data_IF_874307061484
#
_entry.id   IF_874307061484
#
_cell.length_a   1.000
_cell.length_b   1.000
_cell.length_c   1.000
_cell.angle_alpha   90.00
_cell.angle_beta   90.00
_cell.angle_gamma   90.00
#
_symmetry.space_group_name_H-M   'P 1'
#
loop_
_entity.id
_entity.type
_entity.pdbx_description
1 polymer ?
#
# COMPACT_ATOMS: atom_id res chain seq x y z
N UNK A 1 31.43 -20.50 55.25
CA UNK A 1 30.68 -21.06 54.26
C UNK A 1 29.33 -20.51 53.52
N UNK A 2 29.02 -20.81 52.53
CA UNK A 2 28.56 -19.61 51.85
C UNK A 2 26.78 -20.46 52.38
N UNK A 3 25.94 -19.83 52.23
CA UNK A 3 25.35 -18.87 50.75
C UNK A 3 23.95 -18.27 51.24
N UNK A 4 23.25 -17.08 50.66
CA UNK A 4 21.84 -16.31 50.54
C UNK A 4 20.84 -17.02 50.00
N UNK A 5 19.69 -16.51 50.31
CA UNK A 5 18.28 -16.28 49.59
C UNK A 5 17.33 -15.98 50.00
N UNK A 6 16.91 -14.38 49.91
CA UNK A 6 15.95 -13.79 50.31
C UNK A 6 14.15 -13.87 50.20
N UNK A 7 13.67 -13.96 50.53
CA UNK A 7 12.27 -13.41 50.50
C UNK A 7 11.71 -12.57 49.50
N UNK A 8 10.49 -12.68 49.19
CA UNK A 8 8.89 -12.88 50.01
C UNK A 8 7.68 -12.40 48.64
N UNK A 9 6.93 -12.99 48.48
CA UNK A 9 5.32 -12.82 47.48
C UNK A 9 4.54 -11.70 48.55
N UNK A 10 4.28 -10.72 47.71
CA UNK A 10 3.48 -9.99 48.61
C UNK A 10 1.56 -10.46 47.74
N UNK A 11 0.93 -10.89 48.44
CA UNK A 11 -0.69 -10.68 48.65
C UNK A 11 -1.59 -10.07 47.30
N UNK A 12 -1.82 -10.96 46.88
CA UNK A 12 -3.37 -9.93 46.21
C UNK A 12 -4.23 -9.81 47.71
N UNK A 13 -5.04 -9.10 47.60
CA UNK A 13 -6.55 -8.96 48.07
C UNK A 13 -7.06 -7.65 47.88
N UNK A 14 -8.49 -7.58 47.12
CA UNK A 14 -9.70 -7.40 47.54
C UNK A 14 -9.99 -5.97 47.37
N UNK A 15 -10.56 -5.03 46.54
CA UNK A 15 -11.22 -3.93 46.68
C UNK A 15 -12.07 -3.14 45.29
N UNK A 16 -13.25 -3.95 45.01
CA UNK A 16 -13.92 -3.81 43.32
C UNK A 16 -14.69 -1.99 44.10
N UNK A 17 -14.06 -1.31 43.14
CA UNK A 17 -14.49 0.14 43.19
C UNK A 17 -14.63 0.48 41.50
N UNK A 18 -15.10 -0.27 40.75
CA UNK A 18 -16.10 0.20 39.61
C UNK A 18 -15.95 1.59 39.61
N UNK A 19 -14.90 2.79 39.00
CA UNK A 19 -15.60 4.22 37.66
C UNK A 19 -14.31 4.36 36.91
N UNK A 20 -15.46 3.73 36.00
CA UNK A 20 -14.94 4.24 34.49
C UNK A 20 -14.72 5.77 34.33
N UNK A 21 -13.58 6.31 33.52
CA UNK A 21 -13.69 7.43 32.81
C UNK A 21 -12.64 7.92 32.42
N UNK A 22 -11.94 7.12 30.93
CA UNK A 22 -12.04 8.67 29.96
C UNK A 22 -10.93 9.71 29.88
N UNK A 23 -9.87 10.03 30.33
CA UNK A 23 -9.32 10.99 29.88
C UNK A 23 -8.55 10.73 28.82
N UNK A 24 -8.58 10.74 27.84
CA UNK A 24 -7.77 11.06 25.77
C UNK A 24 -6.37 11.61 26.56
N UNK A 25 -5.36 11.07 26.92
CA UNK A 25 -3.67 11.21 26.22
C UNK A 25 -3.82 10.85 24.68
N UNK A 26 -4.11 11.85 23.27
CA UNK A 26 -4.08 11.24 22.26
C UNK A 26 -2.45 11.31 22.12
N UNK A 27 -1.70 10.24 22.81
CA UNK A 27 -0.34 10.36 22.42
C UNK A 27 0.01 10.83 20.70
N UNK A 28 0.24 11.91 20.62
CA UNK A 28 1.08 12.16 19.27
C UNK A 28 1.73 11.06 18.45
N UNK A 29 0.94 10.62 17.17
CA UNK A 29 1.32 9.84 16.56
C UNK A 29 2.59 10.35 15.30
N UNK A 30 3.77 10.53 15.99
CA UNK A 30 4.47 10.71 15.20
C UNK A 30 5.35 9.24 14.86
N UNK A 31 4.36 9.11 13.39
CA UNK A 31 5.13 8.15 12.55
C UNK A 31 5.88 8.51 11.64
N UNK A 32 6.93 7.89 11.51
CA UNK A 32 7.83 8.44 10.67
C UNK A 32 7.42 8.33 9.43
N UNK A 33 6.67 10.04 9.06
CA UNK A 33 7.21 10.42 7.34
C UNK A 33 8.12 9.55 6.55
N UNK A 34 8.21 8.16 6.45
CA UNK A 34 8.92 7.48 6.14
C UNK A 34 8.93 7.57 4.36
N UNK A 35 9.06 8.72 4.13
CA UNK A 35 9.26 8.92 2.56
C UNK A 35 9.99 7.76 2.01
N UNK A 36 9.77 7.21 1.82
CA UNK A 36 10.28 5.66 0.71
C UNK A 36 10.75 6.42 -0.53
N UNK A 37 11.20 7.60 -0.25
CA UNK A 37 11.89 8.45 -1.50
C UNK A 37 13.32 7.21 -1.86
N UNK A 38 12.76 6.20 -2.29
CA UNK A 38 13.89 4.88 -2.97
C UNK A 38 13.43 5.71 -4.56
N UNK A 39 14.25 6.66 -4.72
CA UNK A 39 14.01 6.69 -6.39
C UNK A 39 14.83 5.45 -6.58
N UNK A 40 14.41 4.48 -6.73
CA UNK A 40 14.90 3.30 -7.40
C UNK A 40 15.22 3.57 -8.69
N UNK A 41 16.95 3.74 -8.79
CA UNK A 41 17.64 3.88 -10.30
C UNK A 41 17.16 2.37 -10.85
N UNK A 42 16.06 2.34 -11.65
CA UNK A 42 16.12 0.93 -12.57
C UNK A 42 17.22 0.68 -13.37
N UNK A 43 17.25 -0.11 -13.80
CA UNK A 43 18.08 -0.22 -15.06
C UNK A 43 16.85 -0.16 -16.00
N UNK A 44 17.31 0.53 -17.65
CA UNK A 44 16.30 0.35 -19.06
C UNK A 44 15.62 -0.93 -18.68
N UNK A 45 16.57 -2.13 -18.67
CA UNK A 45 15.51 -3.26 -18.69
C UNK A 45 14.87 -3.34 -17.63
N UNK A 46 15.11 -2.89 -16.53
CA UNK A 46 14.17 -3.24 -14.92
C UNK A 46 12.73 -2.64 -14.82
N UNK A 47 13.32 -1.18 -15.52
CA UNK A 47 12.03 -0.39 -15.60
C UNK A 47 11.16 -0.99 -16.96
N UNK A 48 11.50 -1.53 -18.05
CA UNK A 48 10.47 -1.96 -19.09
C UNK A 48 9.80 -3.25 -18.58
N UNK A 49 10.57 -4.24 -17.46
CA UNK A 49 9.91 -5.21 -17.25
C UNK A 49 9.07 -5.11 -16.17
N UNK A 50 9.05 -3.96 -15.47
CA UNK A 50 8.29 -3.01 -14.47
C UNK A 50 7.12 -2.88 -15.18
N UNK A 51 6.99 -1.96 -15.83
CA UNK A 51 5.98 -1.70 -16.88
C UNK A 51 5.99 -2.41 -17.43
N UNK A 52 5.43 -3.37 -17.98
CA UNK A 52 5.08 -4.29 -18.66
C UNK A 52 4.09 -5.31 -17.71
N UNK A 53 4.76 -5.48 -16.51
CA UNK A 53 3.95 -6.15 -15.74
C UNK A 53 2.60 -5.34 -14.84
N UNK A 54 3.49 -3.75 -14.63
CA UNK A 54 1.85 -3.24 -14.35
C UNK A 54 1.11 -2.73 -15.24
N UNK A 55 1.49 -3.02 -16.63
CA UNK A 55 0.13 -2.67 -17.57
C UNK A 55 -0.34 -4.17 -18.01
N UNK A 56 -0.05 -5.23 -18.08
CA UNK A 56 -0.65 -6.48 -17.69
C UNK A 56 -2.13 -6.56 -16.88
N UNK A 57 -1.55 -5.60 -15.32
CA UNK A 57 -2.04 -5.84 -13.89
C UNK A 57 -3.74 -4.74 -14.39
N UNK A 58 -2.92 -4.06 -14.99
CA UNK A 58 -4.33 -2.70 -15.20
C UNK A 58 -5.01 -3.16 -16.93
N UNK A 59 -4.48 -4.03 -17.80
CA UNK A 59 -5.53 -4.32 -18.49
C UNK A 59 -6.06 -5.47 -18.15
N UNK A 60 -5.79 -6.13 -17.37
CA UNK A 60 -6.62 -7.44 -16.43
C UNK A 60 -7.41 -6.60 -15.80
N UNK A 61 -7.52 -6.31 -15.18
CA UNK A 61 -8.21 -5.24 -14.37
C UNK A 61 -9.38 -4.02 -15.35
N UNK A 62 -8.86 -3.84 -16.07
CA UNK A 62 -9.96 -2.53 -17.22
C UNK A 62 -10.94 -4.28 -17.79
N UNK A 63 -10.17 -5.31 -18.06
CA UNK A 63 -10.86 -6.21 -18.49
C UNK A 63 -12.75 -6.40 -17.90
N UNK A 64 -11.76 -7.10 -16.81
CA UNK A 64 -12.64 -7.61 -15.83
C UNK A 64 -13.92 -6.47 -15.04
N UNK A 65 -13.51 -5.33 -15.46
CA UNK A 65 -14.16 -3.86 -14.59
C UNK A 65 -15.20 -3.72 -16.07
N UNK A 66 -14.99 -4.04 -17.55
CA UNK A 66 -15.59 -3.69 -18.00
C UNK A 66 -16.86 -4.88 -18.74
N UNK A 67 -16.79 -6.15 -18.42
CA UNK A 67 -17.75 -7.11 -18.19
C UNK A 67 -18.41 -6.98 -16.98
N UNK A 68 -17.77 -6.22 -16.04
CA UNK A 68 -19.16 -5.88 -14.88
C UNK A 68 -20.05 -4.82 -15.03
N UNK A 69 -19.82 -4.29 -16.53
CA UNK A 69 -20.04 -2.65 -16.77
C UNK A 69 -22.01 -2.99 -17.52
N UNK A 70 -22.18 -4.33 -17.10
CA UNK A 70 -23.87 -4.29 -17.50
C UNK A 70 -24.69 -3.82 -16.76
N UNK A 71 -24.46 -2.74 -15.85
CA UNK A 71 -25.35 -1.76 -14.69
C UNK A 71 -24.54 -0.19 -15.14
N UNK A 72 -24.20 0.05 -16.29
CA UNK A 72 -24.18 1.41 -16.49
C UNK A 72 -22.83 2.29 -16.29
N UNK A 73 -22.29 3.08 -16.75
CA UNK A 73 -21.03 3.85 -16.78
C UNK A 73 -19.53 3.38 -16.64
N UNK A 74 -19.48 2.41 -17.58
CA UNK A 74 -17.94 2.07 -17.93
C UNK A 74 -17.92 2.87 -18.91
N UNK A 75 -17.17 4.54 -18.74
CA UNK A 75 -16.39 5.27 -19.38
C UNK A 75 -14.86 4.38 -19.40
N UNK A 76 -14.59 4.36 -20.77
CA UNK A 76 -12.72 4.30 -20.72
C UNK A 76 -12.13 5.30 -20.49
N UNK A 77 -12.57 5.62 -19.21
CA UNK A 77 -11.63 6.91 -18.60
C UNK A 77 -10.86 6.25 -17.76
N UNK A 78 -9.30 6.69 -17.87
CA UNK A 78 -7.99 6.52 -17.19
C UNK A 78 -8.09 6.88 -15.78
N UNK A 79 -10.27 7.08 -15.20
CA UNK A 79 -10.69 7.36 -14.07
C UNK A 79 -11.61 6.38 -13.18
N UNK A 80 -12.07 5.14 -14.26
CA UNK A 80 -12.65 4.28 -13.82
C UNK A 80 -12.34 3.28 -12.31
N UNK A 81 -13.50 3.97 -11.16
CA UNK A 81 -13.26 3.72 -10.20
C UNK A 81 -13.08 1.79 -9.86
N UNK A 82 -13.53 1.33 -10.54
CA UNK A 82 -13.19 -0.23 -10.29
C UNK A 82 -12.15 -0.40 -10.38
N UNK A 83 -11.48 0.36 -12.15
CA UNK A 83 -9.99 -0.09 -12.12
C UNK A 83 -9.06 0.29 -11.36
N UNK A 84 -8.74 1.43 -10.81
CA UNK A 84 -8.34 1.78 -9.93
C UNK A 84 -8.53 1.16 -8.66
N UNK A 85 -9.71 0.61 -8.20
CA UNK A 85 -9.76 -0.08 -6.92
C UNK A 85 -9.34 -1.74 -6.87
N UNK A 86 -9.67 -2.30 -8.69
CA UNK A 86 -8.84 -3.42 -8.68
C UNK A 86 -7.52 -3.78 -8.57
N UNK A 87 -6.29 -2.58 -9.52
CA UNK A 87 -5.50 -2.19 -9.77
C UNK A 87 -4.54 -2.62 -8.34
N UNK A 88 -4.87 -1.41 -7.65
CA UNK A 88 -4.57 -1.15 -6.38
C UNK A 88 -4.28 -2.07 -5.31
N UNK A 89 -5.91 -3.02 -5.30
CA UNK A 89 -5.86 -4.46 -4.11
C UNK A 89 -4.85 -5.29 -5.22
N UNK A 90 -4.69 -5.72 -6.30
CA UNK A 90 -3.89 -6.54 -6.84
C UNK A 90 -2.16 -6.43 -6.92
N UNK A 91 -1.84 -4.92 -6.81
CA UNK A 91 -0.47 -4.47 -6.77
C UNK A 91 -0.36 -4.80 -5.34
N UNK A 92 -1.32 -4.22 -4.40
CA UNK A 92 -0.92 -4.57 -2.88
C UNK A 92 -0.98 -5.88 -2.07
N UNK A 93 -1.75 -6.79 -3.38
CA UNK A 93 -1.49 -8.47 -2.83
C UNK A 93 -0.18 -9.50 -3.30
N UNK A 94 -0.33 -8.42 -4.75
CA UNK A 94 1.53 -9.30 -4.82
C UNK A 94 2.72 -9.16 -4.43
N UNK A 95 2.87 -8.17 -3.24
CA UNK A 95 3.78 -7.88 -2.21
C UNK A 95 4.98 -7.71 -2.69
N UNK A 96 5.02 -6.98 -4.12
CA UNK A 96 6.40 -6.86 -4.96
C UNK A 96 6.82 -5.11 -4.89
N UNK A 97 7.81 -5.46 -4.12
CA UNK A 97 7.96 -3.59 -3.41
C UNK A 97 8.26 -3.12 -4.33
N UNK A 98 8.96 -3.08 -5.49
CA UNK A 98 9.37 -2.70 -6.49
C UNK A 98 8.18 -2.27 -7.60
N UNK A 99 7.39 -2.74 -7.75
CA UNK A 99 6.29 -2.93 -8.48
C UNK A 99 5.38 -1.48 -7.47
N UNK A 100 4.98 -1.69 -6.53
CA UNK A 100 4.57 -0.62 -5.80
C UNK A 100 4.82 0.37 -5.69
N UNK A 101 6.08 0.88 -5.54
CA UNK A 101 7.07 2.01 -5.82
C UNK A 101 6.73 2.44 -7.30
N UNK A 102 7.53 1.49 -8.27
CA UNK A 102 7.13 2.12 -9.84
C UNK A 102 5.56 2.73 -10.09
N UNK A 103 4.56 1.96 -9.61
CA UNK A 103 3.25 2.34 -9.44
C UNK A 103 2.62 3.83 -8.68
N UNK A 104 3.72 4.00 -7.80
CA UNK A 104 3.80 5.21 -6.76
C UNK A 104 3.68 6.51 -7.85
N UNK A 105 4.90 6.08 -7.93
CA UNK A 105 6.04 7.16 -9.19
C UNK A 105 5.09 7.51 -10.04
N UNK A 106 4.30 6.85 -10.93
CA UNK A 106 3.42 7.56 -11.58
C UNK A 106 2.29 8.09 -11.64
N UNK A 107 1.72 9.47 -12.56
CA UNK A 107 1.04 10.10 -12.19
C UNK A 107 -0.60 9.59 -12.34
N UNK A 108 -1.57 10.26 -12.12
CA UNK A 108 -2.67 9.33 -12.10
C UNK A 108 -3.21 8.92 -13.59
N UNK A 109 -2.72 9.96 -14.23
CA UNK A 109 -3.25 9.40 -15.83
C UNK A 109 -2.26 8.61 -16.24
N UNK A 110 -1.51 8.26 -15.66
CA UNK A 110 -0.83 6.97 -16.74
C UNK A 110 -0.69 6.03 -15.88
N UNK A 111 -0.76 5.96 -14.65
CA UNK A 111 -0.80 5.02 -13.54
C UNK A 111 -2.13 4.06 -14.36
N UNK A 112 -2.98 4.21 -14.42
CA UNK A 112 -4.23 3.48 -14.94
C UNK A 112 -4.32 3.76 -16.08
N UNK A 113 -3.45 3.80 -17.06
CA UNK A 113 -3.52 3.25 -18.85
C UNK A 113 -3.06 2.18 -19.00
N UNK A 114 -3.77 1.36 -19.72
CA UNK A 114 -3.84 0.30 -20.32
C UNK A 114 -2.92 0.41 -21.85
N UNK A 115 -2.98 0.86 -21.90
CA UNK A 115 -2.61 1.59 -23.55
C UNK A 115 -0.76 2.36 -23.62
N UNK A 116 -0.35 2.84 -21.93
CA UNK A 116 0.87 3.19 -22.15
C UNK A 116 2.39 2.44 -22.95
N UNK A 117 3.13 2.96 -23.09
CA UNK A 117 4.33 2.85 -23.45
C UNK A 117 5.31 2.73 -22.54
N UNK A 118 6.40 1.94 -22.59
CA UNK A 118 7.57 2.56 -21.81
C UNK A 118 8.30 4.25 -21.85
N UNK A 119 7.97 4.60 -23.20
CA UNK A 119 8.23 6.16 -23.78
C UNK A 119 7.38 7.38 -22.46
N UNK A 120 6.02 6.29 -22.23
CA UNK A 120 5.31 7.64 -21.62
C UNK A 120 5.60 7.64 -19.92
N UNK A 121 6.20 6.47 -19.70
CA UNK A 121 6.63 6.48 -18.26
C UNK A 121 8.01 7.05 -17.87
N UNK A 122 9.23 6.55 -18.92
CA UNK A 122 10.34 6.71 -18.58
C UNK A 122 10.69 8.26 -17.78
N UNK A 123 10.11 9.19 -17.85
CA UNK A 123 10.31 10.73 -17.39
C UNK A 123 9.90 10.52 -16.24
N UNK A 124 9.52 9.90 -15.56
CA UNK A 124 9.31 10.09 -14.14
C UNK A 124 10.26 8.84 -13.51
N UNK A 125 11.50 8.76 -14.11
CA UNK A 125 12.72 7.75 -13.44
C UNK A 125 13.70 7.78 -13.41
N UNK A 126 14.23 9.29 -13.86
CA UNK A 126 15.60 9.51 -14.36
C UNK A 126 16.23 9.92 -13.13
#
# INVERSE_FOLDING_TARGET
>A
MLKRGTTTKRKQEDGVKTIFAFLTSVLVFMGPLGSVQAASSYSEDGLRALNFEHVRIVRQASRVCAASSQWGFARYNHRNPCVIGDVERHIRFLEKPELLAFHQTLPLRRRFDAQRSIHDVRPFFN
#
